data_IF_786498650156
#
_entry.id   IF_786498650156
#
_cell.length_a   1.000
_cell.length_b   1.000
_cell.length_c   1.000
_cell.angle_alpha   90.00
_cell.angle_beta   90.00
_cell.angle_gamma   90.00
#
_symmetry.space_group_name_H-M   'P 1'
#
loop_
_entity.id
_entity.type
_entity.pdbx_description
1 polymer ?
#
# COMPACT_ATOMS: atom_id res chain seq x y z
N UNK A 1 -14.44 -37.21 -19.93
CA UNK A 1 -13.58 -37.00 -20.57
C UNK A 1 -13.29 -35.42 -21.25
N UNK A 2 -14.42 -34.93 -21.91
CA UNK A 2 -15.06 -34.14 -22.20
C UNK A 2 -14.36 -32.86 -21.29
N UNK A 3 -15.43 -32.87 -20.22
CA UNK A 3 -15.25 -31.70 -19.56
C UNK A 3 -14.09 -31.21 -19.43
N UNK A 4 -13.10 -32.22 -19.35
CA UNK A 4 -11.46 -32.02 -18.58
C UNK A 4 -11.23 -31.19 -19.87
N UNK A 5 -11.23 -31.43 -21.27
CA UNK A 5 -11.10 -30.94 -22.18
C UNK A 5 -11.65 -29.46 -22.21
N UNK A 6 -12.55 -29.07 -21.70
CA UNK A 6 -13.44 -27.84 -22.22
C UNK A 6 -12.66 -27.15 -21.18
N UNK A 7 -12.48 -27.64 -19.49
CA UNK A 7 -11.86 -26.90 -18.51
C UNK A 7 -10.52 -26.51 -19.13
N UNK A 8 -9.60 -27.16 -19.70
CA UNK A 8 -8.09 -26.62 -20.19
C UNK A 8 -8.34 -26.25 -20.93
N UNK A 9 -8.95 -26.01 -22.14
CA UNK A 9 -9.16 -24.52 -22.97
C UNK A 9 -9.72 -23.53 -22.09
N UNK A 10 -10.27 -23.57 -21.41
CA UNK A 10 -10.92 -22.36 -20.61
C UNK A 10 -10.37 -21.74 -19.88
N UNK A 11 -9.28 -22.75 -19.01
CA UNK A 11 -7.76 -22.22 -18.47
C UNK A 11 -7.06 -21.66 -19.21
N UNK A 12 -6.61 -22.33 -20.84
CA UNK A 12 -5.40 -21.83 -21.47
C UNK A 12 -6.31 -20.30 -21.95
N UNK A 13 -7.67 -20.07 -22.24
CA UNK A 13 -8.10 -18.68 -22.35
C UNK A 13 -7.83 -17.76 -21.50
N UNK A 14 -8.08 -17.96 -20.47
CA UNK A 14 -7.71 -17.23 -18.97
C UNK A 14 -6.50 -16.57 -19.04
N UNK A 15 -5.28 -17.82 -19.15
CA UNK A 15 -4.38 -17.03 -18.76
C UNK A 15 -3.64 -16.56 -20.02
N UNK A 16 -4.57 -16.29 -21.08
CA UNK A 16 -4.23 -15.51 -22.71
C UNK A 16 -4.95 -14.24 -22.30
N UNK A 17 -5.94 -14.29 -21.66
CA UNK A 17 -6.49 -12.97 -21.75
C UNK A 17 -5.97 -11.78 -20.29
N UNK A 18 -5.80 -13.02 -19.23
CA UNK A 18 -4.79 -12.55 -17.71
C UNK A 18 -3.39 -11.68 -18.39
N UNK A 19 -2.71 -12.25 -19.68
CA UNK A 19 -1.53 -11.59 -20.29
C UNK A 19 -1.53 -10.62 -21.01
N UNK A 20 -2.67 -10.45 -21.54
CA UNK A 20 -3.11 -8.83 -22.28
C UNK A 20 -3.37 -8.19 -21.56
N UNK A 21 -4.49 -8.38 -20.33
CA UNK A 21 -4.83 -7.41 -19.36
C UNK A 21 -3.48 -6.93 -17.99
N UNK A 22 -1.98 -7.71 -18.15
CA UNK A 22 -1.32 -7.56 -17.41
C UNK A 22 -0.44 -6.34 -18.62
N UNK A 23 -0.55 -6.81 -19.60
CA UNK A 23 -0.01 -5.84 -20.26
C UNK A 23 -0.34 -4.50 -20.55
N UNK A 24 -1.52 -4.05 -19.99
CA UNK A 24 -2.00 -2.33 -19.84
C UNK A 24 -1.90 -1.83 -18.47
N UNK A 25 -1.09 -2.86 -17.45
CA UNK A 25 -0.65 -2.50 -16.36
C UNK A 25 0.84 -1.63 -16.58
N UNK A 26 0.31 -0.02 -16.42
CA UNK A 26 1.37 0.48 -16.80
C UNK A 26 2.16 0.62 -15.26
N UNK A 27 3.18 -0.09 -14.94
CA UNK A 27 4.22 0.25 -14.12
C UNK A 27 4.78 1.80 -13.61
N UNK A 28 4.68 2.39 -12.42
CA UNK A 28 4.78 3.77 -12.35
C UNK A 28 6.80 3.62 -12.40
N UNK A 29 6.61 4.87 -13.24
CA UNK A 29 8.23 5.06 -13.27
C UNK A 29 9.21 5.42 -12.13
N UNK A 30 10.66 5.09 -11.96
CA UNK A 30 10.93 5.28 -10.73
C UNK A 30 10.91 6.15 -10.03
N UNK A 31 10.82 7.49 -10.94
CA UNK A 31 10.32 9.10 -10.75
C UNK A 31 9.07 9.25 -9.53
N UNK A 32 8.46 8.38 -10.41
CA UNK A 32 6.71 8.52 -9.98
C UNK A 32 6.82 7.61 -8.30
N UNK A 33 7.46 6.50 -8.28
CA UNK A 33 7.57 5.74 -6.66
C UNK A 33 8.11 6.31 -5.95
N UNK A 34 9.74 7.23 -6.12
CA UNK A 34 9.84 8.04 -5.36
C UNK A 34 9.15 9.16 -5.02
N UNK A 35 8.73 9.43 -5.93
CA UNK A 35 7.42 11.22 -5.66
C UNK A 35 6.45 10.84 -4.75
N UNK A 36 5.73 9.42 -4.80
CA UNK A 36 4.52 8.99 -4.02
C UNK A 36 4.96 8.44 -2.76
N UNK A 37 6.65 8.01 -2.42
CA UNK A 37 6.83 7.66 -1.47
C UNK A 37 6.97 8.36 -0.55
N UNK A 38 7.42 10.05 -1.23
CA UNK A 38 8.13 11.12 -0.69
C UNK A 38 7.10 11.84 0.39
N UNK A 39 5.85 11.61 -0.54
CA UNK A 39 4.66 12.43 0.06
C UNK A 39 4.32 11.47 1.22
N UNK A 40 4.62 10.11 1.35
CA UNK A 40 3.86 9.41 2.37
C UNK A 40 4.90 9.43 3.56
N UNK A 41 6.16 9.69 3.41
CA UNK A 41 6.93 9.88 4.12
C UNK A 41 7.04 10.62 5.04
N UNK A 42 6.93 12.35 4.57
CA UNK A 42 7.09 13.24 4.89
C UNK A 42 5.40 13.47 5.71
N UNK A 43 4.58 12.83 5.53
CA UNK A 43 3.16 12.73 6.04
C UNK A 43 3.29 11.80 7.20
N UNK A 44 3.95 10.67 7.19
CA UNK A 44 3.92 10.03 8.18
C UNK A 44 5.49 10.78 9.21
N UNK A 45 5.91 11.49 8.99
CA UNK A 45 6.61 12.26 9.50
C UNK A 45 6.21 13.25 10.51
N UNK A 46 5.11 14.28 9.80
CA UNK A 46 4.28 15.01 10.90
C UNK A 46 3.54 14.47 11.43
N UNK A 47 2.51 13.29 10.95
CA UNK A 47 1.83 12.94 12.02
C UNK A 47 2.69 12.31 13.25
N UNK A 48 3.19 11.81 13.20
CA UNK A 48 4.82 11.40 14.44
C UNK A 48 5.20 12.19 15.45
N UNK A 49 5.30 13.34 14.83
CA UNK A 49 5.94 14.53 15.58
C UNK A 49 4.78 15.13 16.39
N UNK A 50 3.79 15.28 15.70
CA UNK A 50 2.59 15.81 16.42
C UNK A 50 2.27 15.02 17.65
N UNK A 51 2.02 13.50 16.89
CA UNK A 51 1.89 12.52 18.26
C UNK A 51 2.58 12.60 19.52
N UNK A 52 3.86 12.41 18.78
CA UNK A 52 5.06 12.72 19.90
C UNK A 52 5.00 14.12 21.13
N UNK A 53 5.10 15.18 20.08
CA UNK A 53 3.94 16.28 21.33
C UNK A 53 3.15 16.04 22.23
N UNK A 54 2.09 15.55 21.56
CA UNK A 54 0.88 15.22 22.58
C UNK A 54 1.22 14.73 23.67
N UNK A 55 2.00 13.54 23.37
CA UNK A 55 2.30 11.97 24.16
C UNK A 55 3.10 12.85 25.23
N UNK A 56 4.33 13.60 24.98
CA UNK A 56 4.70 14.25 25.92
C UNK A 56 4.35 14.77 26.57
N UNK A 57 3.51 15.88 26.20
CA UNK A 57 2.63 16.93 26.63
C UNK A 57 1.57 16.64 27.97
N UNK A 58 1.13 15.57 27.32
CA UNK A 58 -0.07 14.17 28.15
C UNK A 58 1.06 13.40 29.36
N UNK A 59 2.01 13.02 29.38
CA UNK A 59 2.55 12.34 30.14
C UNK A 59 2.98 13.37 30.88
N UNK A 60 3.72 14.46 30.96
CA UNK A 60 4.03 15.27 32.20
C UNK A 60 2.97 16.07 32.32
N UNK A 61 1.54 16.03 31.96
CA UNK A 61 0.44 16.85 32.68
C UNK A 61 -0.26 15.77 33.63
N UNK A 62 -0.14 14.63 33.38
CA UNK A 62 -0.44 13.05 34.45
C UNK A 62 0.31 12.84 35.81
N UNK A 63 1.84 13.28 35.20
CA UNK A 63 2.61 13.28 36.18
C UNK A 63 2.52 14.30 37.79
N UNK A 64 2.15 15.39 37.23
CA UNK A 64 2.14 16.70 37.85
C UNK A 64 0.58 16.39 38.37
N UNK A 65 -0.41 15.58 37.71
CA UNK A 65 -1.42 15.77 38.58
C UNK A 65 -1.54 14.36 39.59
N UNK A 66 -0.39 13.38 39.60
CA UNK A 66 -0.54 12.10 40.14
C UNK A 66 0.19 12.29 41.08
N UNK A 67 1.38 13.09 41.20
CA UNK A 67 2.21 13.70 42.13
C UNK A 67 1.43 14.62 43.03
#
# INVERSE_FOLDING_TARGET
>A
MERIREFLRTAQQFFREVRVEMKKVTWPSRKETIASTSVVLVTVFLVAFYLGIVDLGLSRLIKVFLE
#
